data_IF_356189856158
#
_entry.id   IF_356189856158
#
_cell.length_a   1.000
_cell.length_b   1.000
_cell.length_c   1.000
_cell.angle_alpha   90.00
_cell.angle_beta   90.00
_cell.angle_gamma   90.00
#
_symmetry.space_group_name_H-M   'P 1'
#
loop_
_entity.id
_entity.type
_entity.pdbx_description
1 polymer ?
#
# COMPACT_ATOMS: atom_id res chain seq x y z
N UNK A 1 11.80 -7.62 -19.02
CA UNK A 1 12.03 -6.04 -18.93
C UNK A 1 11.21 -5.11 -17.71
N UNK A 2 12.55 -4.55 -16.81
CA UNK A 2 11.79 -3.43 -15.69
C UNK A 2 11.34 -2.12 -16.39
N UNK A 3 10.24 -1.55 -16.04
CA UNK A 3 9.30 -0.31 -16.45
C UNK A 3 9.81 0.47 -15.04
N UNK A 4 9.63 1.47 -15.55
CA UNK A 4 9.02 2.46 -14.55
C UNK A 4 7.82 2.77 -14.23
N UNK A 5 7.65 2.86 -12.70
CA UNK A 5 5.98 3.20 -12.34
C UNK A 5 5.86 4.52 -11.20
N UNK A 6 4.94 5.32 -11.41
CA UNK A 6 4.62 6.17 -10.32
C UNK A 6 3.50 5.33 -9.76
N UNK A 7 3.62 5.09 -8.52
CA UNK A 7 2.26 5.01 -7.51
C UNK A 7 1.71 5.50 -7.15
N UNK A 8 0.11 5.25 -7.69
CA UNK A 8 -0.88 6.41 -7.55
C UNK A 8 -1.74 6.37 -5.87
N UNK A 9 -1.84 4.72 -5.66
CA UNK A 9 -2.92 4.24 -4.25
C UNK A 9 -2.15 2.97 -3.88
N UNK A 10 -2.89 2.47 -2.68
CA UNK A 10 -2.78 1.38 -2.35
C UNK A 10 -4.11 0.85 -2.52
N UNK A 11 -4.12 -0.31 -3.25
CA UNK A 11 -5.13 -1.51 -3.50
C UNK A 11 -5.49 -2.48 -1.97
N UNK A 12 -6.70 -3.12 -1.79
CA UNK A 12 -7.26 -3.47 -0.62
C UNK A 12 -6.15 -4.53 -0.08
N UNK A 13 -5.01 -4.93 -0.26
CA UNK A 13 -4.74 -6.17 0.09
C UNK A 13 -3.24 -5.31 0.49
N UNK A 14 -3.28 -4.14 0.10
CA UNK A 14 -1.99 -3.33 0.23
C UNK A 14 -0.73 -3.06 -0.48
N UNK A 15 -1.45 -3.83 -2.00
CA UNK A 15 -0.47 -3.20 -3.13
C UNK A 15 -0.59 -2.34 -3.64
N UNK A 16 0.91 -1.42 -4.09
CA UNK A 16 0.61 -0.24 -4.60
C UNK A 16 0.07 -0.38 -5.87
N UNK A 17 -0.13 0.35 -6.66
CA UNK A 17 -1.52 0.03 -7.78
C UNK A 17 -0.70 1.71 -8.56
N UNK A 18 -0.11 1.52 -9.79
CA UNK A 18 0.17 1.97 -10.79
C UNK A 18 -1.03 2.22 -12.28
N UNK A 19 -0.72 3.10 -12.70
CA UNK A 19 -1.83 3.48 -13.92
C UNK A 19 -0.53 2.73 -14.53
N UNK A 20 -1.00 2.31 -15.70
CA UNK A 20 0.49 1.70 -17.01
C UNK A 20 -0.98 1.66 -17.92
N UNK A 21 -0.06 1.67 -19.31
CA UNK A 21 -0.99 1.31 -20.34
C UNK A 21 -1.73 0.23 -20.66
N UNK A 22 -2.88 -0.74 -20.44
CA UNK A 22 -3.48 -2.04 -20.31
C UNK A 22 -4.07 -1.99 -19.17
N UNK A 23 -4.09 -1.35 -18.54
CA UNK A 23 -4.90 -1.55 -17.22
C UNK A 23 -4.14 -1.01 -16.02
N UNK A 24 -4.44 -1.24 -14.62
CA UNK A 24 -3.68 -1.01 -13.09
C UNK A 24 -2.66 -2.37 -13.09
N UNK A 25 -1.33 -2.01 -12.46
CA UNK A 25 -0.37 -3.48 -12.31
C UNK A 25 -0.25 -2.49 -10.47
N UNK A 26 -0.52 -3.88 -10.33
CA UNK A 26 -0.31 -4.35 -8.73
C UNK A 26 1.17 -4.79 -8.25
N UNK A 27 1.74 -3.57 -7.88
CA UNK A 27 2.96 -3.65 -7.31
C UNK A 27 3.47 -3.34 -5.38
N UNK A 28 3.28 -4.90 -5.06
CA UNK A 28 3.60 -5.16 -4.01
C UNK A 28 4.98 -4.19 -3.18
N UNK A 29 4.93 -3.89 -2.03
CA UNK A 29 6.14 -3.47 -0.59
C UNK A 29 6.13 -1.92 -1.87
N UNK A 30 4.89 -1.45 -2.42
CA UNK A 30 5.42 0.18 -2.67
C UNK A 30 4.46 0.94 -1.99
N UNK A 31 4.33 1.76 -1.85
CA UNK A 31 3.39 3.00 -0.87
C UNK A 31 2.98 3.97 -1.87
N UNK A 32 1.87 4.96 -2.05
CA UNK A 32 1.84 6.02 -2.85
C UNK A 32 2.87 7.10 -2.99
N UNK A 33 2.75 7.80 -4.10
CA UNK A 33 3.90 8.66 -4.06
C UNK A 33 4.97 8.17 -4.30
N UNK A 34 5.26 6.76 -4.20
CA UNK A 34 6.16 6.40 -5.17
C UNK A 34 6.80 6.34 -6.37
N UNK A 35 8.04 6.80 -6.80
CA UNK A 35 8.83 6.38 -8.09
C UNK A 35 9.49 5.00 -7.72
N UNK A 36 8.88 3.87 -8.91
CA UNK A 36 9.89 2.58 -8.78
C UNK A 36 10.39 2.32 -10.03
N UNK A 37 11.24 1.11 -10.23
CA UNK A 37 11.60 0.00 -11.50
C UNK A 37 10.98 -1.21 -10.48
N UNK A 38 10.16 -1.67 -11.80
CA UNK A 38 9.52 -3.11 -11.44
C UNK A 38 9.56 -3.78 -12.51
N UNK A 39 9.45 -5.39 -12.67
CA UNK A 39 9.63 -6.25 -13.63
C UNK A 39 8.23 -6.79 -13.82
N UNK A 40 7.10 -5.87 -15.12
CA UNK A 40 6.05 -6.20 -15.09
C UNK A 40 5.48 -7.89 -15.66
N UNK A 41 4.51 -8.79 -14.93
CA UNK A 41 4.21 -10.02 -15.37
C UNK A 41 2.56 -9.65 -15.70
N UNK A 42 1.89 -9.25 -16.55
CA UNK A 42 0.48 -8.94 -16.69
C UNK A 42 0.46 -8.08 -16.03
N UNK A 43 -0.64 -7.72 -14.91
CA UNK A 43 -1.05 -7.14 -14.16
C UNK A 43 -0.34 -6.98 -12.65
N UNK A 44 0.48 -7.45 -12.79
CA UNK A 44 1.25 -7.89 -11.55
C UNK A 44 3.11 -7.31 -12.07
N UNK A 45 3.30 -6.47 -11.03
CA UNK A 45 4.93 -6.08 -11.43
C UNK A 45 6.25 -6.90 -9.66
N UNK A 46 6.78 -7.36 -9.89
CA UNK A 46 7.85 -7.47 -8.83
C UNK A 46 8.65 -6.14 -8.94
N UNK A 47 8.81 -5.25 -7.64
CA UNK A 47 9.74 -4.55 -7.47
C UNK A 47 11.09 -4.65 -7.60
N UNK A 48 11.81 -3.98 -8.29
CA UNK A 48 13.55 -4.27 -8.10
C UNK A 48 14.13 -3.00 -7.52
N UNK A 49 13.32 -1.58 -7.31
CA UNK A 49 13.94 -0.30 -6.98
C UNK A 49 13.01 0.72 -6.23
N UNK A 50 13.23 1.14 -5.26
CA UNK A 50 12.84 2.43 -4.95
C UNK A 50 13.29 3.46 -5.69
N UNK A 51 12.83 4.03 -6.53
CA UNK A 51 13.59 5.44 -7.01
C UNK A 51 13.66 6.64 -6.42
N UNK A 52 12.22 7.28 -5.90
CA UNK A 52 12.07 7.99 -4.90
C UNK A 52 11.14 7.57 -3.85
N UNK A 53 11.58 7.57 -2.44
CA UNK A 53 10.66 6.87 -1.36
C UNK A 53 9.43 7.88 -1.34
N UNK A 54 8.18 7.13 -0.74
CA UNK A 54 7.11 8.24 -0.21
C UNK A 54 8.05 8.77 1.44
N UNK A 55 7.68 9.81 1.99
CA UNK A 55 8.07 10.45 3.03
C UNK A 55 7.20 9.94 4.44
N UNK A 56 6.16 8.81 3.50
CA UNK A 56 5.62 7.91 4.64
C UNK A 56 6.32 6.36 4.85
N UNK A 57 7.25 6.22 4.14
CA UNK A 57 7.95 5.11 4.28
C UNK A 57 8.89 4.72 5.00
N UNK A 58 9.32 3.99 5.79
CA UNK A 58 9.70 3.71 7.22
C UNK A 58 10.58 2.50 7.06
N UNK A 59 11.58 2.17 7.72
CA UNK A 59 12.28 0.40 8.13
C UNK A 59 11.18 -0.36 8.27
N UNK A 60 11.54 -1.31 8.05
CA UNK A 60 10.19 -2.68 8.77
C UNK A 60 11.15 -3.01 9.84
N UNK A 61 10.68 -2.93 10.38
CA UNK A 61 10.76 -3.66 11.72
C UNK A 61 11.49 -5.69 11.68
N UNK A 62 10.62 -6.26 10.82
CA UNK A 62 11.13 -7.44 10.27
C UNK A 62 11.55 -7.81 9.33
N UNK A 63 13.29 -8.36 9.72
CA UNK A 63 14.18 -8.74 8.94
C UNK A 63 13.71 -9.72 7.62
N UNK A 64 12.71 -10.28 7.89
CA UNK A 64 12.17 -11.03 7.06
C UNK A 64 10.93 -10.68 5.99
N UNK A 65 10.47 -9.32 5.77
CA UNK A 65 9.91 -8.65 5.03
C UNK A 65 9.86 -8.66 3.58
N UNK A 66 9.36 -8.80 2.63
CA UNK A 66 8.63 -8.92 1.44
C UNK A 66 9.27 -10.60 0.98
N UNK A 67 10.29 -11.20 1.93
CA UNK A 67 10.18 -12.76 1.95
C UNK A 67 9.22 -13.87 2.76
N UNK A 68 8.71 -13.81 3.82
CA UNK A 68 8.18 -14.79 4.35
C UNK A 68 6.31 -14.56 4.51
N UNK A 69 5.90 -13.79 3.43
CA UNK A 69 4.79 -13.26 2.71
C UNK A 69 3.73 -13.29 4.37
N UNK A 70 4.08 -12.88 6.03
CA UNK A 70 3.02 -13.07 6.94
C UNK A 70 3.05 -11.38 6.47
N UNK A 71 3.50 -10.41 6.12
CA UNK A 71 3.51 -9.13 6.15
C UNK A 71 3.43 -8.17 4.86
N UNK A 72 2.60 -7.36 4.62
CA UNK A 72 2.40 -6.24 3.20
C UNK A 72 2.58 -5.08 3.64
N UNK A 73 2.80 -4.12 4.57
CA UNK A 73 2.67 -3.36 4.97
C UNK A 73 4.36 -2.64 6.15
N UNK A 74 4.92 -3.59 6.34
CA UNK A 74 5.60 -2.74 7.57
C UNK A 74 6.37 -1.62 7.05
N UNK A 75 6.47 -1.33 6.44
CA UNK A 75 7.70 -0.20 5.36
C UNK A 75 6.12 1.25 5.52
N UNK A 76 5.35 0.82 5.92
CA UNK A 76 4.39 2.39 5.68
C UNK A 76 4.17 2.72 7.45
N UNK A 77 4.82 4.02 7.51
CA UNK A 77 4.71 4.82 9.12
C UNK A 77 3.18 4.75 9.69
N UNK A 78 3.36 3.66 10.90
CA UNK A 78 2.31 3.53 11.39
C UNK A 78 0.77 4.40 11.33
N UNK A 79 1.13 5.93 11.77
CA UNK A 79 -0.02 6.15 11.93
C UNK A 79 -0.84 6.46 10.24
N UNK A 80 -0.01 6.69 9.24
CA UNK A 80 -0.39 6.71 8.05
C UNK A 80 -1.24 5.38 8.00
N UNK A 81 -0.70 4.34 7.90
CA UNK A 81 -1.19 2.45 8.14
C UNK A 81 -2.90 2.51 9.06
N UNK A 82 -2.43 3.48 9.70
CA UNK A 82 -3.76 3.52 11.05
C UNK A 82 -5.34 4.16 9.72
N UNK A 83 -4.65 5.16 9.37
CA UNK A 83 -5.89 6.21 8.42
C UNK A 83 -6.74 5.27 7.41
N UNK A 84 -5.26 4.77 6.73
CA UNK A 84 -5.42 3.86 5.72
C UNK A 84 -6.73 2.96 6.24
N UNK A 85 -6.04 2.03 7.38
CA UNK A 85 -7.00 0.99 7.53
C UNK A 85 -7.95 1.50 7.91
N UNK A 86 -8.73 2.71 8.69
CA UNK A 86 -10.04 3.24 8.98
C UNK A 86 -10.50 3.46 7.82
N UNK A 87 -10.39 4.25 6.83
CA UNK A 87 -10.86 4.68 5.60
C UNK A 87 -11.41 3.73 4.94
N UNK A 88 -10.35 2.29 4.87
CA UNK A 88 -10.93 1.37 3.89
C UNK A 88 -12.27 0.76 4.96
N UNK A 89 -12.90 1.13 6.07
CA UNK A 89 -14.11 0.74 6.86
C UNK A 89 -14.62 2.09 6.16
N UNK A 90 -14.60 2.72 6.57
CA UNK A 90 -15.34 3.98 6.13
C UNK A 90 -16.17 3.49 3.99
N UNK A 91 -15.00 3.45 3.87
CA UNK A 91 -15.80 3.43 2.36
C UNK A 91 -16.40 2.07 1.96
N UNK A 92 -16.33 1.17 2.91
CA UNK A 92 -16.93 -0.16 2.58
C UNK A 92 -18.62 -0.03 3.01
N UNK A 93 -18.61 0.73 4.23
CA UNK A 93 -19.78 1.21 5.12
C UNK A 93 -20.78 2.23 4.05
N UNK A 94 -19.81 2.83 3.47
CA UNK A 94 -20.45 4.29 2.61
C UNK A 94 -21.09 3.66 1.14
N UNK A 95 -20.42 2.75 1.08
CA UNK A 95 -20.83 1.60 -0.35
C UNK A 95 -21.91 0.39 -0.07
N UNK A 96 -22.20 0.29 1.23
CA UNK A 96 -23.30 -0.22 1.53
C UNK A 96 -24.53 1.28 2.24
N UNK A 97 -24.39 2.50 1.88
CA UNK A 97 -25.70 3.04 2.57
C UNK A 97 -25.64 3.47 3.85
N UNK A 98 -24.67 2.92 4.72
CA UNK A 98 -24.16 3.01 6.26
C UNK A 98 -24.09 4.03 6.43
N UNK A 99 -24.60 5.11 6.99
CA UNK A 99 -24.52 5.96 7.69
C UNK A 99 -24.11 6.22 9.09
N UNK A 100 -23.11 5.84 9.32
CA UNK A 100 -22.12 5.85 11.19
C UNK A 100 -20.60 6.94 10.88
N UNK A 101 -20.71 7.48 12.20
CA UNK A 101 -19.45 7.79 12.62
C UNK A 101 -18.08 6.48 13.22
N UNK A 102 -17.02 6.75 12.41
CA UNK A 102 -15.82 5.75 12.81
C UNK A 102 -15.32 6.47 13.79
N UNK A 103 -15.05 6.33 15.03
CA UNK A 103 -14.09 6.75 15.79
C UNK A 103 -12.81 6.71 15.29
N UNK A 104 -11.72 7.46 16.05
CA UNK A 104 -10.12 6.76 15.96
C UNK A 104 -9.93 5.91 16.68
N UNK A 105 -8.66 4.87 15.90
CA UNK A 105 -8.69 3.48 16.73
C UNK A 105 -7.88 4.35 18.02
N UNK A 106 -8.43 3.84 18.93
CA UNK A 106 -8.47 3.91 20.44
C UNK A 106 -7.03 3.29 20.59
N UNK A 107 -6.14 3.94 21.25
CA UNK A 107 -5.00 2.81 21.84
C UNK A 107 -5.28 1.88 22.86
N UNK A 108 -4.77 0.53 22.25
CA UNK A 108 -4.97 -0.25 23.66
C UNK A 108 -4.88 0.18 24.74
N UNK A 109 -5.86 -0.22 25.71
CA UNK A 109 -5.18 0.29 27.54
C UNK A 109 -3.66 0.05 27.67
N UNK A 110 -3.02 0.67 28.59
CA UNK A 110 -2.13 -0.15 29.38
C UNK A 110 -2.17 -1.38 29.60
#
# INVERSE_FOLDING_TARGET
MSTRFTIARLGSQGDGIANAEGGEVFVPFTLPGETVTAARKKDRATLMSVLEASPLRVDPACRHFTECGGCALQHYEAEAYRQWKREKVVQALKAKGIACEIEARKAPAP
#
